data_IF_178447152901
#
_entry.id   IF_178447152901
#
_cell.length_a   1.000
_cell.length_b   1.000
_cell.length_c   1.000
_cell.angle_alpha   90.00
_cell.angle_beta   90.00
_cell.angle_gamma   90.00
#
_symmetry.space_group_name_H-M   'P 1'
#
loop_
_entity.id
_entity.type
_entity.pdbx_description
1 polymer ?
#
# COMPACT_ATOMS: atom_id res chain seq x y z
N UNK A 1 7.66 2.20 1.30
CA UNK A 1 7.68 0.92 2.28
C UNK A 1 6.45 1.02 3.39
N UNK A 2 5.58 -0.17 4.24
CA UNK A 2 4.95 0.11 5.07
C UNK A 2 5.27 -0.31 6.64
N UNK A 3 4.74 0.67 7.37
CA UNK A 3 4.91 0.19 8.97
C UNK A 3 3.99 -1.25 9.48
N UNK A 4 4.34 -1.97 10.38
CA UNK A 4 2.95 -3.08 10.79
C UNK A 4 1.89 -2.02 11.14
N UNK A 5 0.57 -2.68 11.11
CA UNK A 5 -0.63 -2.02 10.72
C UNK A 5 -0.80 -2.10 12.66
N UNK A 6 -1.33 -0.99 13.05
CA UNK A 6 -1.60 -0.99 14.93
C UNK A 6 -2.95 0.08 15.14
N UNK A 7 -3.68 -0.81 15.73
CA UNK A 7 -5.27 -0.06 16.32
C UNK A 7 -5.57 0.97 14.67
N UNK A 8 -5.40 0.16 13.89
CA UNK A 8 -6.82 0.72 12.47
C UNK A 8 -5.57 1.68 12.14
N UNK A 9 -4.17 1.88 12.16
CA UNK A 9 -3.58 2.78 11.14
C UNK A 9 -2.31 2.38 10.82
N UNK A 10 -0.95 2.40 9.84
CA UNK A 10 -0.07 2.21 9.48
C UNK A 10 0.57 3.62 8.80
N UNK A 11 1.73 3.27 8.33
CA UNK A 11 2.61 4.43 7.66
C UNK A 11 2.94 3.60 6.58
N UNK A 12 2.98 5.39 5.35
CA UNK A 12 4.05 4.57 4.45
C UNK A 12 5.29 5.51 4.17
N UNK A 13 6.26 4.76 4.43
CA UNK A 13 7.90 5.65 4.42
C UNK A 13 8.41 5.41 3.04
N UNK A 14 8.78 6.79 2.54
CA UNK A 14 9.15 6.88 1.44
C UNK A 14 10.35 7.96 1.08
N UNK A 15 11.76 7.49 1.16
CA UNK A 15 12.86 8.28 1.79
C UNK A 15 12.39 8.95 2.69
N UNK A 16 12.30 10.35 3.30
CA UNK A 16 12.08 10.77 4.31
C UNK A 16 10.69 11.14 4.38
N UNK A 17 9.93 11.10 3.65
CA UNK A 17 8.26 11.03 3.98
C UNK A 17 7.54 10.00 4.71
N UNK A 18 7.19 10.51 5.83
CA UNK A 18 6.26 9.64 6.67
C UNK A 18 4.56 9.70 5.87
N UNK A 19 3.74 8.95 5.78
CA UNK A 19 2.15 9.51 5.66
C UNK A 19 1.70 8.46 6.25
N UNK A 20 0.43 8.58 7.14
CA UNK A 20 -0.27 7.99 7.72
C UNK A 20 -1.39 7.29 6.68
N UNK A 21 -1.99 5.73 6.93
CA UNK A 21 -2.78 5.24 6.36
C UNK A 21 -3.98 4.71 7.11
N UNK A 22 -5.03 4.91 6.84
CA UNK A 22 -6.19 4.28 7.55
C UNK A 22 -5.98 2.76 6.72
N UNK A 23 -6.10 1.70 8.09
CA UNK A 23 -6.15 0.22 7.56
C UNK A 23 -7.74 -0.23 7.05
N UNK A 24 -8.87 0.90 7.43
CA UNK A 24 -10.27 0.59 7.20
C UNK A 24 -10.35 0.72 5.58
N UNK A 25 -9.88 0.93 4.84
CA UNK A 25 -8.98 0.21 3.29
C UNK A 25 -8.53 -0.76 3.40
N UNK A 26 -8.85 -1.36 2.22
CA UNK A 26 -7.94 -2.36 1.68
C UNK A 26 -6.74 -2.19 1.27
N UNK A 27 -5.92 -1.68 1.73
CA UNK A 27 -4.24 -1.00 1.51
C UNK A 27 -3.68 -2.19 0.80
N UNK A 28 -3.50 -3.37 1.37
CA UNK A 28 -2.82 -4.53 0.40
C UNK A 28 -3.02 -4.51 -0.69
N UNK A 29 -4.43 -4.60 -0.92
CA UNK A 29 -5.24 -5.05 -2.26
C UNK A 29 -4.75 -3.49 -3.17
N UNK A 30 -4.84 -2.90 -2.55
CA UNK A 30 -4.88 -1.24 -3.52
C UNK A 30 -3.37 -1.39 -4.12
N UNK A 31 -2.47 -1.48 -3.09
CA UNK A 31 -1.31 -1.10 -3.45
C UNK A 31 -0.11 -2.03 -4.69
N UNK A 32 -0.89 -3.40 -3.98
CA UNK A 32 -0.46 -4.80 -4.91
C UNK A 32 -1.06 -4.36 -6.30
N UNK A 33 -2.23 -4.04 -6.48
CA UNK A 33 -2.96 -3.82 -7.61
C UNK A 33 -2.34 -3.36 -8.63
N UNK A 34 -1.97 -1.46 -7.78
CA UNK A 34 -1.49 -0.77 -8.61
C UNK A 34 -0.10 -1.13 -9.25
N UNK A 35 1.26 -1.82 -8.17
CA UNK A 35 1.88 -1.84 -9.06
C UNK A 35 2.11 -3.23 -9.82
N UNK A 36 1.22 -4.11 -9.63
CA UNK A 36 1.23 -5.11 -10.72
C UNK A 36 0.94 -4.31 -12.23
N UNK A 37 -0.15 -3.56 -12.08
CA UNK A 37 -0.61 -2.99 -13.11
C UNK A 37 0.22 -2.21 -13.72
N UNK A 38 1.43 -1.31 -13.03
CA UNK A 38 2.08 -0.71 -13.83
C UNK A 38 2.95 -1.14 -14.36
N UNK A 39 3.66 -2.44 -13.29
CA UNK A 39 4.76 -3.01 -13.72
C UNK A 39 4.37 -3.98 -15.01
N UNK A 40 2.96 -4.45 -15.13
CA UNK A 40 2.77 -5.27 -16.46
C UNK A 40 2.16 -4.75 -18.02
N UNK A 41 2.29 -3.19 -17.35
CA UNK A 41 1.98 -2.52 -18.47
C UNK A 41 2.96 -1.32 -19.00
N UNK A 42 3.78 -1.50 -18.27
CA UNK A 42 4.93 -0.42 -18.35
C UNK A 42 4.60 1.25 -18.12
N UNK A 43 3.05 1.34 -16.71
CA UNK A 43 2.48 2.76 -16.94
C UNK A 43 2.93 3.11 -15.33
N UNK A 44 1.82 3.74 -15.05
CA UNK A 44 2.33 4.67 -13.74
C UNK A 44 1.49 3.58 -12.83
N UNK A 45 1.94 3.77 -11.08
CA UNK A 45 1.30 3.07 -9.74
C UNK A 45 0.50 3.84 -9.11
N UNK A 46 -0.64 4.51 -9.53
CA UNK A 46 -1.71 5.36 -8.67
C UNK A 46 -2.75 5.11 -7.93
N UNK A 47 -2.47 5.65 -6.67
CA UNK A 47 -2.64 4.98 -5.54
C UNK A 47 -3.63 6.21 -4.26
N UNK A 48 -4.61 6.41 -4.39
CA UNK A 48 -5.34 7.48 -3.25
C UNK A 48 -5.30 7.04 -1.61
N UNK A 49 -4.72 7.68 -0.71
CA UNK A 49 -5.19 6.76 0.61
C UNK A 49 -5.87 7.92 1.28
N UNK A 50 -6.87 7.63 2.09
CA UNK A 50 -7.41 8.23 3.52
C UNK A 50 -6.52 8.17 4.33
N UNK A 51 -5.89 9.93 5.12
CA UNK A 51 -5.35 10.11 6.32
C UNK A 51 -5.96 10.52 7.22
N UNK A 52 -7.48 9.98 7.43
CA UNK A 52 -8.71 10.84 7.93
C UNK A 52 -8.69 12.55 8.43
N UNK A 53 -9.25 12.75 7.56
CA UNK A 53 -9.17 14.55 7.60
C UNK A 53 -8.37 15.27 6.12
N UNK A 54 -7.66 14.40 5.77
CA UNK A 54 -7.12 14.81 4.40
C UNK A 54 -6.50 13.80 3.64
N UNK A 55 -5.94 13.52 2.26
CA UNK A 55 -6.07 12.57 1.69
C UNK A 55 -4.34 12.83 1.05
N UNK A 56 -4.23 12.18 0.54
CA UNK A 56 -2.59 11.97 -0.37
C UNK A 56 -2.64 10.87 -1.52
N UNK A 57 -2.00 11.03 -2.81
CA UNK A 57 -1.78 10.42 -3.54
C UNK A 57 -0.03 9.51 -3.69
N UNK A 58 -0.17 8.56 -3.73
CA UNK A 58 1.44 8.36 -4.80
C UNK A 58 0.70 7.73 -6.01
N UNK A 59 2.17 8.57 -6.58
CA UNK A 59 2.11 8.44 -8.15
C UNK A 59 3.62 7.53 -8.71
N UNK A 60 3.84 6.53 -8.71
CA UNK A 60 5.18 5.71 -8.61
C UNK A 60 5.23 5.23 -10.50
N UNK A 61 6.04 5.46 -11.07
CA UNK A 61 6.77 5.23 -12.56
C UNK A 61 8.53 4.79 -12.15
N UNK A 62 9.11 5.83 -12.98
CA UNK A 62 10.55 5.41 -12.79
C UNK A 62 10.92 6.28 -11.94
N UNK A 63 9.94 7.81 -11.39
CA UNK A 63 9.98 8.13 -10.20
C UNK A 63 9.09 8.38 -9.28
N UNK A 64 8.81 8.11 -8.15
CA UNK A 64 7.68 8.54 -7.19
C UNK A 64 7.26 9.66 -6.87
N UNK A 65 6.26 10.14 -6.74
CA UNK A 65 5.71 11.53 -6.61
C UNK A 65 5.11 11.28 -5.15
N UNK A 66 4.46 11.96 -4.70
CA UNK A 66 3.83 11.96 -3.22
C UNK A 66 2.83 13.06 -3.30
N UNK A 67 1.69 13.27 -3.57
CA UNK A 67 0.62 14.77 -3.42
C UNK A 67 -0.03 14.42 -2.32
N UNK A 68 -0.20 15.55 -1.58
CA UNK A 68 -0.60 15.57 0.06
C UNK A 68 -1.69 16.46 -0.21
N UNK A 69 -3.23 16.26 -0.10
CA UNK A 69 -4.02 17.49 -0.28
C UNK A 69 -4.33 17.17 0.94
N UNK A 70 -4.49 18.58 1.22
CA UNK A 70 -4.80 19.03 3.15
C UNK A 70 -5.26 20.34 2.32
N UNK A 71 -5.18 21.13 3.59
CA UNK A 71 -5.69 23.08 3.33
C UNK A 71 -4.86 23.54 2.32
N UNK A 72 -3.90 22.87 2.01
CA UNK A 72 -2.68 23.29 0.65
C UNK A 72 -2.58 22.18 0.17
N UNK A 73 -2.82 22.12 -1.28
CA UNK A 73 -1.55 20.85 -1.82
C UNK A 73 -0.51 21.23 -1.89
N UNK A 74 0.55 20.00 -1.51
CA UNK A 74 1.88 20.03 -1.36
C UNK A 74 2.41 18.61 -2.56
N UNK A 75 3.24 18.81 -3.32
CA UNK A 75 3.84 17.81 -4.09
C UNK A 75 5.54 17.30 -3.68
N UNK A 76 5.89 16.02 -3.69
CA UNK A 76 6.93 15.49 -3.39
C UNK A 76 7.58 14.46 -4.61
N UNK A 77 9.07 15.06 -4.80
CA UNK A 77 9.49 13.57 -5.56
C UNK A 77 10.63 13.00 -5.27
N UNK A 78 10.39 11.83 -4.85
CA UNK A 78 11.59 11.05 -4.35
C UNK A 78 11.94 9.91 -5.49
N UNK A 79 13.43 9.86 -5.75
CA UNK A 79 13.88 9.23 -6.55
C UNK A 79 13.65 7.71 -5.96
N UNK A 80 12.74 6.84 -6.06
CA UNK A 80 12.75 5.95 -5.96
C UNK A 80 11.55 4.97 -7.05
N UNK A 81 12.03 4.49 -7.48
CA UNK A 81 11.04 3.64 -8.75
C UNK A 81 9.68 2.70 -7.77
N UNK A 82 8.71 2.12 -9.35
CA UNK A 82 8.10 1.33 -8.46
C UNK A 82 7.87 0.26 -8.51
N UNK A 83 9.33 -0.11 -9.31
CA UNK A 83 9.76 -1.24 -9.02
C UNK A 83 10.31 -1.59 -7.02
N UNK A 84 11.18 -0.91 -7.05
CA UNK A 84 11.55 -0.53 -5.52
C UNK A 84 10.63 -0.66 -4.53
N UNK A 85 9.99 0.08 -4.93
CA UNK A 85 8.39 0.53 -3.93
C UNK A 85 7.65 -1.06 -3.98
N UNK A 86 7.39 -1.57 -4.72
CA UNK A 86 6.86 -3.28 -4.94
C UNK A 86 7.82 -4.32 -3.94
N UNK A 87 8.96 -3.94 -4.13
CA UNK A 87 9.97 -5.00 -3.45
C UNK A 87 9.51 -4.81 -1.97
N UNK A 88 9.58 -3.34 -1.49
CA UNK A 88 9.26 -2.92 -0.09
C UNK A 88 7.87 -3.31 0.26
N UNK A 89 7.08 -3.44 -0.66
CA UNK A 89 5.62 -3.22 -0.13
C UNK A 89 5.18 -5.03 -0.08
N UNK A 90 5.93 -5.74 -1.16
CA UNK A 90 6.02 -7.49 -0.92
C UNK A 90 6.98 -7.85 0.52
N UNK A 91 7.57 -7.26 0.63
CA UNK A 91 8.41 -7.42 1.97
C UNK A 91 7.81 -7.39 3.37
N UNK A 92 7.26 -6.36 3.40
CA UNK A 92 6.27 -5.79 4.30
C UNK A 92 4.78 -6.81 4.48
N UNK A 93 3.81 -7.01 3.75
CA UNK A 93 2.85 -7.66 3.40
C UNK A 93 3.12 -8.83 3.52
N UNK A 94 4.38 -9.42 3.31
CA UNK A 94 4.81 -11.35 3.49
C UNK A 94 5.29 -10.93 5.10
N UNK A 95 6.03 -10.37 5.79
CA UNK A 95 6.77 -10.33 7.06
C UNK A 95 5.26 -9.88 8.01
N UNK A 96 4.24 -8.91 7.46
CA UNK A 96 3.29 -8.47 8.29
C UNK A 96 2.05 -9.34 8.05
N UNK A 97 1.85 -10.13 7.23
CA UNK A 97 0.40 -10.57 6.50
C UNK A 97 -0.73 -10.95 7.87
N UNK A 98 -0.20 -11.50 8.47
CA UNK A 98 -1.42 -11.85 9.92
C UNK A 98 -2.00 -10.62 10.38
N UNK A 99 -1.19 -9.20 10.49
CA UNK A 99 -1.50 -8.30 10.96
C UNK A 99 -2.69 -7.68 9.88
N UNK A 100 -2.02 -7.93 8.80
CA UNK A 100 -3.19 -7.04 7.30
C UNK A 100 -4.16 -7.47 7.23
N UNK A 101 -4.43 -8.69 7.42
CA UNK A 101 -5.71 -9.47 7.48
C UNK A 101 -6.41 -9.84 8.23
N UNK A 102 -6.10 -9.24 9.70
CA UNK A 102 -7.13 -9.18 11.10
C UNK A 102 -7.89 -8.67 11.49
N UNK A 103 -8.17 -7.26 10.06
CA UNK A 103 -9.22 -6.72 10.61
C UNK A 103 -10.52 -7.01 10.65
N UNK A 104 -11.04 -7.59 9.94
CA UNK A 104 -11.81 -9.01 10.22
C UNK A 104 -12.13 -10.06 11.12
N UNK A 105 -11.46 -10.15 11.96
CA UNK A 105 -11.34 -10.78 13.00
C UNK A 105 -11.42 -10.55 13.97
N UNK A 106 -11.40 -8.95 14.56
CA UNK A 106 -11.71 -7.97 15.01
C UNK A 106 -13.58 -7.99 15.56
N UNK A 107 -13.91 -8.16 14.37
CA UNK A 107 -15.34 -8.13 14.03
C UNK A 107 -15.98 -9.64 13.52
N UNK A 108 -15.36 -10.27 13.77
CA UNK A 108 -16.10 -11.70 14.43
C UNK A 108 -16.36 -12.63 13.18
N UNK A 109 -15.94 -12.26 12.19
CA UNK A 109 -16.28 -12.58 11.05
C UNK A 109 -14.80 -13.05 9.86
N UNK A 110 -14.50 -14.38 10.65
CA UNK A 110 -13.36 -15.32 10.21
C UNK A 110 -13.22 -15.71 9.02
N UNK A 111 -14.41 -15.83 8.19
CA UNK A 111 -14.22 -16.12 6.68
C UNK A 111 -13.66 -15.33 6.07
N UNK A 112 -14.71 -14.00 6.24
CA UNK A 112 -13.80 -12.28 5.51
C UNK A 112 -12.12 -12.74 5.59
N UNK A 113 -11.72 -12.56 7.16
CA UNK A 113 -10.03 -12.74 7.30
C UNK A 113 -9.45 -13.60 6.42
N UNK A 114 -9.73 -14.50 6.56
CA UNK A 114 -9.26 -15.87 5.56
C UNK A 114 -9.57 -15.35 3.90
N UNK A 115 -10.22 -14.83 3.49
CA UNK A 115 -10.73 -14.47 2.09
C UNK A 115 -9.41 -13.29 2.07
N UNK A 116 -9.72 -12.34 2.50
CA UNK A 116 -8.39 -11.76 2.54
C UNK A 116 -7.28 -11.75 2.40
N UNK A 117 -7.09 -12.49 3.61
CA UNK A 117 -5.66 -13.64 3.42
C UNK A 117 -5.03 -13.78 2.54
N UNK A 118 -6.01 -14.60 1.84
CA UNK A 118 -5.52 -15.32 0.61
C UNK A 118 -5.70 -14.53 -0.89
N UNK A 119 -6.25 -13.35 -0.41
CA UNK A 119 -6.07 -12.60 -1.62
C UNK A 119 -4.89 -11.46 -1.52
N UNK A 120 -3.96 -11.27 -0.63
CA UNK A 120 -3.48 -10.95 -0.09
C UNK A 120 -1.89 -11.41 -0.39
N UNK A 121 -1.82 -12.77 -0.62
CA UNK A 121 -0.85 -14.04 -1.06
C UNK A 121 -1.29 -14.21 -2.50
N UNK A 122 -2.13 -14.06 -3.40
CA UNK A 122 -2.87 -14.35 -4.41
C UNK A 122 -1.40 -12.88 -5.36
N UNK A 123 -1.97 -11.92 -4.40
CA UNK A 123 -1.38 -10.66 -5.14
C UNK A 123 0.34 -10.28 -4.88
N UNK A 124 0.36 -10.58 -3.98
CA UNK A 124 1.77 -10.61 -3.75
C UNK A 124 2.97 -12.14 -4.62
N UNK A 125 1.97 -13.24 -4.96
CA UNK A 125 2.43 -13.92 -5.55
C UNK A 125 2.60 -13.54 -6.84
N UNK A 126 1.70 -12.63 -7.26
CA UNK A 126 1.85 -12.20 -8.53
C UNK A 126 2.51 -10.72 -8.64
N UNK A 127 2.66 -10.17 -7.90
CA UNK A 127 4.04 -9.16 -8.18
C UNK A 127 4.96 -9.85 -8.11
N UNK A 128 5.55 -10.68 -7.28
CA UNK A 128 6.91 -11.42 -7.11
C UNK A 128 7.12 -12.00 -8.93
N UNK A 129 6.76 -12.17 -9.39
CA UNK A 129 6.38 -12.58 -11.07
C UNK A 129 6.80 -11.35 -11.83
N UNK A 130 6.81 -9.96 -11.21
CA UNK A 130 6.88 -8.74 -12.04
C UNK A 130 8.27 -8.40 -11.60
N UNK A 131 8.63 -8.36 -10.35
CA UNK A 131 9.78 -8.63 -10.07
C UNK A 131 11.24 -9.07 -9.75
#
# INVERSE_FOLDING_TARGET
>A
MLTRPEHGWSEVCIGEHRLRISYIEPVPQMLLTAFIRALSTHGTADVTFDAEGWTWCLQSDCVTRLTIMADATETFTVPVTVRELGQEALADFQRDLDAWSSGWSCLNRPEQAENERAEIIRLCRQLERLL
#
